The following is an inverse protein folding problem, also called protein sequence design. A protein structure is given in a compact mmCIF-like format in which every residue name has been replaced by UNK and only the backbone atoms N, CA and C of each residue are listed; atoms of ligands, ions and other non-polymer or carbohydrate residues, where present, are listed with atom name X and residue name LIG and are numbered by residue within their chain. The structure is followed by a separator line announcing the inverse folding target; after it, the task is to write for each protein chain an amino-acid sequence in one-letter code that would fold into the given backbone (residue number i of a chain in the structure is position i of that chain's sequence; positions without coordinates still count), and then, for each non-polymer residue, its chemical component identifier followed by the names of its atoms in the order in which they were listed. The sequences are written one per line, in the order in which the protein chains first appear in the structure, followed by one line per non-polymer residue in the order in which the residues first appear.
data_IF_742284782420
#
_entry.id   IF_742284782420
#
_cell.length_a   1.000
_cell.length_b   1.000
_cell.length_c   1.000
_cell.angle_alpha   90.00
_cell.angle_beta   90.00
_cell.angle_gamma   90.00
#
_symmetry.space_group_name_H-M   'P 1'
#
loop_
_entity.id
_entity.type
_entity.pdbx_description
1 polymer ?
#
# COMPACT_ATOMS: atom_id res chain seq x y z
N UNK A 1 -13.71 -10.07 -8.18
CA UNK A 1 -14.60 -11.00 -6.79
C UNK A 1 -16.11 -10.99 -6.70
N UNK A 2 -16.95 -11.68 -7.05
CA UNK A 2 -18.43 -10.99 -6.95
C UNK A 2 -18.72 -11.62 -5.27
N UNK A 3 -19.42 -10.76 -4.62
CA UNK A 3 -19.63 -10.79 -2.98
C UNK A 3 -21.26 -10.34 -3.25
N UNK A 4 -22.39 -11.35 -2.39
CA UNK A 4 -23.00 -10.59 -2.33
C UNK A 4 -23.43 -10.92 -0.63
N UNK A 5 -24.12 -10.15 0.09
CA UNK A 5 -24.33 -9.26 1.41
C UNK A 5 -25.56 -8.48 1.61
N UNK A 6 -25.94 -9.62 2.27
CA UNK A 6 -27.61 -9.30 2.94
C UNK A 6 -28.20 -8.92 4.53
N UNK A 7 -28.94 -8.16 4.19
CA UNK A 7 -29.05 -7.67 5.51
C UNK A 7 -30.47 -8.69 5.88
N UNK A 8 -30.18 -9.16 7.05
CA UNK A 8 -30.86 -9.79 7.70
C UNK A 8 -31.88 -10.06 8.84
N UNK A 9 -31.07 -8.41 9.71
CA UNK A 9 -32.05 -8.32 10.53
C UNK A 9 -33.00 -6.86 10.49
N UNK A 10 -32.89 -6.89 11.73
CA UNK A 10 -34.66 -5.68 11.39
C UNK A 10 -34.47 -4.32 11.48
N UNK A 11 -33.24 -4.02 12.05
CA UNK A 11 -32.73 -2.41 11.71
C UNK A 11 -31.98 -2.54 10.34
N UNK A 12 -31.74 -1.14 10.01
CA UNK A 12 -30.47 -0.16 8.95
C UNK A 12 -29.28 -0.45 9.56
N UNK A 13 -28.33 -1.31 8.36
CA UNK A 13 -27.42 -1.00 8.99
C UNK A 13 -26.72 0.03 8.19
N UNK A 14 -25.61 0.29 8.68
CA UNK A 14 -24.66 1.79 7.95
C UNK A 14 -23.24 1.65 8.08
N UNK A 15 -22.39 1.87 7.02
CA UNK A 15 -21.16 1.85 7.27
C UNK A 15 -20.37 0.66 7.42
N UNK A 16 -21.07 -0.36 6.59
CA UNK A 16 -20.83 -1.56 6.81
C UNK A 16 -19.21 -2.02 5.83
N UNK A 17 -18.41 -2.14 6.85
CA UNK A 17 -16.82 -2.27 6.43
C UNK A 17 -16.71 -3.84 5.88
N UNK A 18 -16.22 -3.88 4.55
CA UNK A 18 -16.09 -5.17 4.35
C UNK A 18 -14.34 -5.65 3.36
N UNK A 19 -13.73 -6.35 4.29
CA UNK A 19 -11.96 -6.47 3.52
C UNK A 19 -12.46 -7.72 2.88
N UNK A 20 -10.96 -7.76 2.44
CA UNK A 20 -10.19 -8.76 1.85
C UNK A 20 -9.06 -9.37 2.33
N UNK A 21 -8.72 -10.49 2.42
CA UNK A 21 -7.67 -10.75 3.30
C UNK A 21 -7.15 -11.98 2.61
N UNK A 22 -5.70 -11.76 2.46
CA UNK A 22 -5.36 -13.18 1.30
C UNK A 22 -3.96 -13.53 2.52
N UNK A 23 -4.06 -15.01 2.67
CA UNK A 23 -2.89 -15.99 3.52
C UNK A 23 -2.60 -17.00 2.66
N UNK A 24 -1.33 -17.12 3.24
CA UNK A 24 -0.59 -18.57 2.87
C UNK A 24 -1.01 -19.64 3.12
N UNK A 25 -1.22 -19.48 4.66
CA UNK A 25 -1.55 -21.13 5.52
C UNK A 25 -3.14 -20.98 4.92
N UNK A 26 -2.99 -22.58 5.36
CA UNK A 26 -4.60 -23.14 5.28
C UNK A 26 -5.34 -22.95 6.91
N UNK A 27 -6.36 -22.80 6.60
CA UNK A 27 -7.70 -22.44 7.70
C UNK A 27 -7.58 -21.38 8.50
N UNK A 28 -7.08 -19.98 8.01
CA UNK A 28 -6.97 -19.20 8.54
C UNK A 28 -8.31 -18.64 9.43
N UNK A 29 -9.33 -19.32 9.15
CA UNK A 29 -11.30 -18.70 9.53
C UNK A 29 -10.70 -18.73 11.05
N UNK A 30 -10.41 -19.82 11.83
CA UNK A 30 -10.74 -19.73 13.20
C UNK A 30 -9.46 -18.83 13.47
N UNK A 31 -8.83 -18.52 13.06
CA UNK A 31 -8.03 -17.27 13.93
C UNK A 31 -8.99 -16.06 13.57
N UNK A 32 -8.46 -15.63 12.51
CA UNK A 32 -9.66 -14.13 11.99
C UNK A 32 -10.95 -14.02 13.25
N UNK A 33 -11.54 -15.40 13.16
CA UNK A 33 -12.54 -15.31 13.74
C UNK A 33 -12.41 -14.86 15.31
N UNK A 34 -11.40 -15.44 16.31
CA UNK A 34 -10.88 -15.50 17.35
C UNK A 34 -10.48 -13.74 17.10
N UNK A 35 -9.92 -12.78 16.44
CA UNK A 35 -9.65 -11.45 16.34
C UNK A 35 -10.73 -10.35 16.03
N UNK A 36 -11.74 -10.72 16.56
CA UNK A 36 -13.00 -10.05 16.00
C UNK A 36 -12.84 -10.00 14.84
N UNK A 37 -13.06 -10.74 14.02
CA UNK A 37 -13.05 -10.40 12.39
C UNK A 37 -11.96 -9.91 11.90
N UNK A 38 -11.01 -9.81 12.37
CA UNK A 38 -10.16 -8.49 11.83
C UNK A 38 -8.97 -9.29 11.44
N UNK A 39 -8.59 -9.18 10.16
CA UNK A 39 -7.22 -9.67 9.36
C UNK A 39 -5.78 -8.89 9.67
N UNK A 40 -4.82 -9.90 9.39
CA UNK A 40 -3.57 -8.78 9.60
C UNK A 40 -3.45 -7.77 9.18
N UNK A 41 -3.17 -6.44 9.43
CA UNK A 41 -2.58 -5.15 8.39
C UNK A 41 -1.93 -5.50 7.10
N UNK A 42 -0.91 -6.88 7.24
CA UNK A 42 0.10 -6.77 6.00
C UNK A 42 -0.81 -7.56 4.86
N UNK A 43 -2.05 -8.76 5.59
CA UNK A 43 -2.72 -9.36 4.48
C UNK A 43 -4.02 -8.89 3.96
N UNK A 44 -4.63 -7.53 4.37
CA UNK A 44 -5.75 -7.04 3.95
C UNK A 44 -5.08 -6.15 2.12
N UNK A 45 -5.84 -7.00 1.48
CA UNK A 45 -5.19 -6.59 0.05
C UNK A 45 -6.03 -5.45 -0.35
N UNK A 46 -7.58 -5.62 -0.06
CA UNK A 46 -8.70 -4.28 -0.35
C UNK A 46 -9.56 -4.15 1.12
N UNK A 47 -10.04 -2.75 0.92
CA UNK A 47 -10.86 -2.74 2.09
C UNK A 47 -12.28 -1.65 1.06
N UNK A 48 -13.47 -2.45 1.47
CA UNK A 48 -14.36 -1.39 0.82
C UNK A 48 -15.38 -0.75 1.78
N UNK A 49 -15.89 0.07 1.88
CA UNK A 49 -17.41 0.46 2.91
C UNK A 49 -18.33 0.67 2.03
N UNK A 50 -19.65 0.20 2.39
CA UNK A 50 -21.11 0.41 1.96
C UNK A 50 -21.72 0.86 3.05
N UNK A 51 -22.29 2.48 2.24
CA UNK A 51 -22.56 3.65 3.15
C UNK A 51 -23.85 2.96 4.19
N UNK A 52 -24.23 2.46 3.06
CA UNK A 52 -26.07 2.03 4.04
C UNK A 52 -26.48 0.95 3.40
N UNK A 53 -26.96 -0.36 3.88
CA UNK A 53 -28.36 -1.27 3.65
C UNK A 53 -29.60 -1.42 4.42
N UNK A 54 -30.71 -0.78 3.76
CA UNK A 54 -31.98 -0.94 4.48
C UNK A 54 -32.50 -2.65 5.21
N UNK A 55 -33.01 -2.64 5.48
CA UNK A 55 -33.89 -3.23 6.64
C UNK A 55 -34.47 -4.34 5.09
N UNK A 56 -34.84 -5.78 5.26
CA UNK A 56 -35.71 -5.90 4.80
C UNK A 56 -37.37 -5.63 4.80
N UNK A 57 -37.88 -5.30 3.14
CA UNK A 57 -39.36 -5.36 2.93
C UNK A 57 -40.22 -5.96 4.00
N UNK A 58 -41.70 -5.72 4.11
CA UNK A 58 -42.39 -6.83 4.56
C UNK A 58 -43.30 -7.80 4.28
N UNK A 59 -42.53 -7.72 2.85
CA UNK A 59 -42.73 -8.91 1.31
C UNK A 59 -41.73 -10.11 1.78
N UNK A 60 -41.20 -10.05 2.44
CA UNK A 60 -39.68 -11.13 3.11
C UNK A 60 -38.64 -11.51 1.71
N UNK A 61 -38.66 -10.02 1.16
CA UNK A 61 -37.10 -10.29 0.03
C UNK A 61 -35.96 -9.18 0.94
N UNK A 62 -34.82 -10.46 1.35
CA UNK A 62 -33.84 -9.98 1.84
C UNK A 62 -33.21 -8.95 0.67
N UNK A 63 -32.51 -7.88 1.69
CA UNK A 63 -32.53 -6.89 0.37
C UNK A 63 -30.79 -7.28 0.47
N UNK A 64 -30.52 -8.03 -0.94
CA UNK A 64 -28.97 -8.25 -1.47
C UNK A 64 -28.72 -7.44 -1.84
N UNK A 65 -27.22 -6.98 -1.83
CA UNK A 65 -26.73 -6.06 -2.89
C UNK A 65 -24.90 -6.90 -2.78
N UNK A 66 -25.24 -6.51 -4.74
CA UNK A 66 -23.83 -7.07 -5.54
C UNK A 66 -22.79 -6.36 -5.02
N UNK A 67 -21.81 -6.65 -4.69
CA UNK A 67 -20.39 -6.05 -4.72
C UNK A 67 -19.38 -6.88 -5.51
N UNK A 68 -18.45 -5.96 -5.83
CA UNK A 68 -17.49 -6.28 -7.09
C UNK A 68 -16.25 -5.61 -6.47
N UNK A 69 -15.57 -6.67 -5.70
CA UNK A 69 -13.90 -6.26 -5.32
C UNK A 69 -13.02 -6.68 -6.30
N UNK A 70 -12.12 -5.60 -6.12
CA UNK A 70 -10.70 -5.79 -7.19
C UNK A 70 -9.46 -6.96 -6.42
N UNK A 71 -9.61 -7.65 -7.23
CA UNK A 71 -8.64 -9.04 -6.52
C UNK A 71 -6.99 -9.11 -7.13
N UNK A 72 -6.17 -8.24 -6.43
CA UNK A 72 -4.87 -8.32 -7.65
C UNK A 72 -4.33 -9.70 -7.40
N UNK A 73 -4.19 -10.54 -8.21
CA UNK A 73 -3.45 -11.64 -8.54
C UNK A 73 -2.05 -11.83 -8.08
N UNK A 74 -2.15 -12.39 -6.82
CA UNK A 74 -0.62 -12.64 -6.04
C UNK A 74 -0.03 -14.22 -6.89
N UNK A 75 1.26 -14.24 -6.49
CA UNK A 75 1.83 -15.56 -7.25
C UNK A 75 2.10 -16.69 -6.55
N UNK A 76 1.36 -18.23 -6.80
CA UNK A 76 1.50 -19.20 -5.72
C UNK A 76 -0.33 -19.21 -5.11
N UNK A 77 -0.28 -20.22 -4.48
CA UNK A 77 -1.62 -21.00 -3.91
C UNK A 77 -2.00 -19.78 -2.93
N UNK A 78 -2.78 -19.29 -2.73
CA UNK A 78 -3.30 -18.23 -1.95
C UNK A 78 -4.96 -18.26 -1.16
N UNK A 79 -5.28 -18.39 0.23
CA UNK A 79 -6.40 -18.21 0.55
C UNK A 79 -6.60 -17.27 1.06
N UNK A 80 -7.58 -16.82 -0.09
CA UNK A 80 -8.76 -15.76 -0.17
C UNK A 80 -10.04 -15.57 0.88
N UNK A 81 -10.06 -14.59 1.86
CA UNK A 81 -11.26 -14.88 2.73
C UNK A 81 -11.74 -13.15 2.53
N UNK A 82 -13.15 -13.34 2.55
CA UNK A 82 -13.98 -12.08 2.36
C UNK A 82 -14.39 -12.14 4.04
N UNK A 83 -14.20 -10.99 4.49
CA UNK A 83 -14.96 -10.57 5.52
C UNK A 83 -15.47 -9.02 6.38
N UNK A 84 -16.63 -9.53 6.65
CA UNK A 84 -17.79 -8.21 6.98
C UNK A 84 -18.00 -7.82 8.21
N UNK A 85 -17.84 -6.58 8.80
CA UNK A 85 -17.83 -5.36 9.46
C UNK A 85 -16.88 -6.46 10.58
N UNK A 86 -15.25 -6.17 10.04
CA UNK A 86 -14.44 -6.46 10.75
C UNK A 86 -14.23 -5.44 12.20
N UNK A 87 -13.90 -6.58 13.42
CA UNK A 87 -14.10 -5.31 14.68
C UNK A 87 -15.41 -5.24 15.35
N UNK A 88 -16.05 -6.05 14.65
CA UNK A 88 -17.96 -6.18 15.21
C UNK A 88 -18.37 -5.32 16.04
N UNK A 89 -18.86 -3.86 14.95
CA UNK A 89 -19.17 -2.43 15.14
C UNK A 89 -20.34 -2.46 15.15
N UNK A 90 -21.40 -3.10 13.82
CA UNK A 90 -22.43 -3.78 13.84
C UNK A 90 -23.22 -4.78 14.97
N UNK A 91 -24.37 -4.22 15.58
CA UNK A 91 -24.88 -5.46 16.34
C UNK A 91 -25.51 -6.37 15.42
N UNK A 92 -25.10 -7.96 15.56
CA UNK A 92 -26.29 -8.51 14.17
C UNK A 92 -26.88 -9.87 15.14
N UNK A 93 -27.49 -10.66 14.53
CA UNK A 93 -28.14 -12.07 14.91
C UNK A 93 -27.18 -12.94 15.09
N UNK A 94 -26.39 -12.65 14.30
CA UNK A 94 -25.33 -13.91 14.29
C UNK A 94 -23.81 -13.18 13.54
N UNK A 95 -22.86 -13.19 14.55
CA UNK A 95 -21.29 -12.97 14.07
C UNK A 95 -20.34 -13.75 13.84
N UNK A 96 -20.90 -15.15 13.63
CA UNK A 96 -19.87 -16.03 12.98
C UNK A 96 -20.18 -16.67 12.17
N UNK A 97 -20.74 -16.13 10.95
CA UNK A 97 -21.20 -16.13 9.66
C UNK A 97 -20.32 -15.22 8.35
N UNK A 98 -19.62 -13.77 9.41
CA UNK A 98 -18.86 -12.51 8.79
C UNK A 98 -17.69 -13.46 7.60
N UNK A 99 -17.09 -13.97 8.10
CA UNK A 99 -16.00 -15.14 7.54
C UNK A 99 -16.28 -15.77 6.42
N UNK A 100 -15.83 -15.25 5.24
CA UNK A 100 -16.38 -16.74 4.19
C UNK A 100 -14.65 -16.85 3.54
N UNK A 101 -14.78 -18.26 3.42
CA UNK A 101 -13.37 -18.45 2.13
C UNK A 101 -13.97 -18.66 0.91
N UNK A 102 -13.23 -17.62 -0.22
CA UNK A 102 -13.26 -18.10 -1.18
C UNK A 102 -12.53 -19.37 -2.03
N UNK A 103 -13.37 -19.88 -2.42
CA UNK A 103 -12.73 -21.49 -2.66
C UNK A 103 -12.65 -21.65 -3.85
N UNK A 104 -12.09 -20.60 -5.03
CA UNK A 104 -11.38 -20.86 -6.49
C UNK A 104 -9.88 -20.16 -5.88
N UNK A 105 -9.30 -21.76 -6.05
CA UNK A 105 -7.61 -21.85 -6.51
C UNK A 105 -7.91 -20.31 -7.78
N UNK A 106 -7.34 -19.31 -6.75
CA UNK A 106 -6.41 -17.90 -8.04
C UNK A 106 -5.58 -17.97 -7.81
N UNK A 107 -5.06 -18.99 -8.60
CA UNK A 107 -4.01 -19.41 -8.78
C UNK A 107 -3.41 -18.76 -9.96
N UNK A 108 -2.10 -18.49 -10.45
CA UNK A 108 -1.43 -18.27 -11.62
C UNK A 108 -0.59 -19.61 -11.94
N UNK A 109 -0.77 -20.22 -13.42
CA UNK A 109 -0.31 -21.04 -13.58
C UNK A 109 1.35 -20.95 -14.06
N UNK A 110 1.97 -20.09 -13.59
CA UNK A 110 3.18 -20.09 -13.42
C UNK A 110 3.77 -19.29 -12.55
N UNK A 111 4.16 -20.08 -11.35
CA UNK A 111 3.91 -19.50 -10.15
C UNK A 111 5.97 -18.80 -10.20
N UNK A 112 6.71 -19.23 -11.19
CA UNK A 112 7.75 -18.73 -11.24
C UNK A 112 8.32 -17.15 -12.17
N UNK A 113 7.67 -16.72 -12.83
CA UNK A 113 7.24 -15.67 -13.80
C UNK A 113 7.09 -14.62 -13.08
N UNK A 114 6.15 -14.59 -12.26
CA UNK A 114 4.94 -13.56 -11.11
C UNK A 114 5.96 -13.51 -10.22
N UNK A 115 7.01 -14.17 -9.41
CA UNK A 115 8.03 -13.86 -8.36
C UNK A 115 8.90 -13.16 -8.60
N UNK A 116 9.48 -13.08 -10.13
CA UNK A 116 10.45 -12.19 -10.79
C UNK A 116 9.90 -11.13 -10.96
N UNK A 117 8.62 -10.67 -11.40
CA UNK A 117 7.95 -9.31 -11.89
C UNK A 117 8.13 -8.61 -10.34
N UNK A 118 7.46 -9.35 -9.08
CA UNK A 118 7.12 -9.07 -7.83
C UNK A 118 8.26 -8.66 -7.15
N UNK A 119 9.15 -9.07 -7.02
CA UNK A 119 10.31 -9.24 -6.16
C UNK A 119 11.09 -7.25 -7.02
N UNK A 120 10.91 -7.63 -8.25
CA UNK A 120 11.60 -6.16 -9.30
C UNK A 120 10.96 -5.16 -8.68
N UNK A 121 9.39 -5.27 -8.25
CA UNK A 121 8.79 -3.99 -8.21
C UNK A 121 9.11 -3.20 -6.74
N UNK A 122 9.09 -4.19 -5.58
CA UNK A 122 9.36 -3.96 -4.43
C UNK A 122 10.12 -3.39 -3.90
N UNK A 123 11.45 -3.82 -4.58
CA UNK A 123 12.87 -3.14 -4.51
C UNK A 123 13.23 -2.57 -5.60
N UNK A 124 12.78 -2.24 -6.90
CA UNK A 124 13.09 -1.44 -7.74
C UNK A 124 13.32 0.32 -7.24
N UNK A 125 11.76 0.25 -6.75
CA UNK A 125 11.47 1.61 -6.02
C UNK A 125 12.23 2.16 -5.20
N UNK A 126 12.01 1.79 -3.89
CA UNK A 126 13.32 2.46 -3.36
C UNK A 126 14.85 2.43 -3.44
N UNK A 127 15.01 1.64 -4.21
CA UNK A 127 16.54 1.86 -4.22
C UNK A 127 16.70 2.54 -5.52
N UNK A 128 16.28 2.90 -6.80
CA UNK A 128 16.32 3.61 -8.19
C UNK A 128 15.85 4.94 -7.15
N UNK A 129 15.32 5.63 -6.42
CA UNK A 129 14.98 6.75 -5.46
C UNK A 129 16.46 6.78 -4.65
N UNK A 130 17.05 6.26 -4.18
CA UNK A 130 18.24 6.17 -3.38
C UNK A 130 19.52 6.45 -4.23
N UNK A 131 19.52 5.31 -5.65
CA UNK A 131 20.69 6.32 -6.64
C UNK A 131 20.57 6.78 -7.26
N UNK A 132 19.11 7.57 -7.79
CA UNK A 132 18.98 8.58 -8.23
C UNK A 132 19.41 10.12 -6.98
N UNK A 133 19.11 10.00 -5.90
CA UNK A 133 19.64 10.91 -4.90
C UNK A 133 21.24 10.76 -4.97
N UNK A 134 21.79 9.82 -5.49
CA UNK A 134 23.27 9.81 -5.03
C UNK A 134 23.60 10.23 -6.30
N UNK A 135 23.06 10.29 -7.19
CA UNK A 135 23.82 10.86 -8.64
C UNK A 135 23.66 12.53 -8.73
N UNK A 136 22.38 12.90 -8.13
CA UNK A 136 22.36 14.26 -7.99
C UNK A 136 23.23 14.55 -6.90
N UNK A 137 24.03 14.38 -5.74
CA UNK A 137 24.68 14.34 -5.10
C UNK A 137 26.31 14.78 -5.60
N UNK A 138 26.31 13.74 -6.51
CA UNK A 138 27.72 13.61 -7.48
C UNK A 138 27.71 14.87 -8.09
N UNK A 139 26.73 15.17 -8.82
CA UNK A 139 26.82 16.24 -9.71
C UNK A 139 27.02 17.62 -9.09
N UNK A 140 26.33 17.53 -8.37
CA UNK A 140 26.31 18.94 -7.09
C UNK A 140 27.45 19.18 -6.55
N UNK A 141 28.34 18.11 -6.14
CA UNK A 141 29.70 18.05 -5.54
C UNK A 141 30.47 18.46 -6.86
N UNK A 142 30.78 17.94 -7.89
CA UNK A 142 31.72 18.09 -9.18
C UNK A 142 31.29 19.50 -9.95
N UNK A 143 30.02 20.33 -9.89
CA UNK A 143 29.61 21.85 -10.44
C UNK A 143 30.42 22.51 -9.09
N UNK A 144 29.85 22.33 -7.71
CA UNK A 144 30.18 23.00 -6.97
C UNK A 144 31.88 23.17 -6.67
N UNK A 145 32.42 22.30 -6.97
CA UNK A 145 33.80 22.14 -7.17
C UNK A 145 34.69 22.98 -8.31
N UNK A 146 33.74 22.82 -9.01
CA UNK A 146 34.50 23.34 -10.82
C UNK A 146 34.16 24.79 -10.19
N UNK A 147 33.08 25.61 -9.75
CA UNK A 147 32.83 26.98 -9.69
C UNK A 147 33.74 27.43 -8.47
N UNK A 148 34.28 26.70 -7.06
CA UNK A 148 34.88 26.82 -6.06
C UNK A 148 36.81 27.36 -6.97
N UNK A 149 36.65 26.57 -7.86
CA UNK A 149 37.90 26.52 -8.50
C UNK A 149 38.31 27.80 -9.17
N UNK A 150 36.95 28.35 -10.15
CA UNK A 150 37.35 29.41 -11.08
C UNK A 150 37.23 31.12 -10.27
N UNK A 151 36.80 30.70 -9.05
CA UNK A 151 37.00 31.70 -8.16
C UNK A 151 38.36 31.78 -7.63
N UNK A 152 38.84 30.61 -7.18
CA UNK A 152 39.98 30.90 -6.67
C UNK A 152 41.25 31.02 -7.39
N UNK A 153 41.15 30.42 -8.52
CA UNK A 153 41.97 30.90 -9.74
C UNK A 153 41.97 32.81 -9.93
N UNK A 154 40.99 33.11 -9.80
CA UNK A 154 40.43 35.02 -10.07
C UNK A 154 41.37 35.74 -9.05
N UNK A 155 40.90 34.75 -7.37
CA UNK A 155 41.40 35.60 -6.10
C UNK A 155 42.77 35.46 -6.46
N UNK A 156 43.39 34.47 -6.96
CA UNK A 156 45.00 34.50 -6.61
C UNK A 156 45.48 35.45 -7.91
N UNK A 157 45.06 35.68 -9.40
CA UNK A 157 45.59 36.34 -10.26
C UNK A 157 45.33 37.48 -9.54
N UNK A 158 44.19 38.01 -8.94
CA UNK A 158 43.65 39.35 -8.38
C UNK A 158 44.89 40.18 -7.01
N UNK A 159 45.49 38.66 -6.30
CA UNK A 159 46.06 39.14 -4.99
C UNK A 159 47.37 39.33 -5.44
N UNK A 160 48.25 39.19 -6.51
CA UNK A 160 49.14 39.31 -7.06
C UNK A 160 49.16 40.82 -7.12
N UNK A 161 48.38 41.52 -8.05
CA UNK A 161 48.02 42.92 -8.29
C UNK A 161 48.08 43.62 -6.97
N UNK A 162 47.33 43.34 -5.72
CA UNK A 162 47.10 44.07 -4.47
C UNK A 162 48.44 44.00 -3.67
N UNK A 163 49.58 43.02 -4.01
CA UNK A 163 50.92 43.09 -3.64
C UNK A 163 51.50 44.38 -3.78
N UNK A 164 51.16 44.34 -5.14
CA UNK A 164 52.10 45.24 -6.07
C UNK A 164 51.76 46.90 -5.52
N UNK A 165 50.27 47.05 -4.93
CA UNK A 165 49.61 48.43 -4.96
C UNK A 165 50.01 48.78 -3.31
N UNK A 166 50.51 47.94 -2.36
CA UNK A 166 50.85 47.99 -1.18
C UNK A 166 52.27 48.57 -0.90
N UNK A 167 53.12 47.80 -1.55
CA UNK A 167 54.10 48.09 -1.62
C UNK A 167 54.00 49.95 -2.01
N UNK A 168 53.52 50.26 -2.73
CA UNK A 168 53.67 52.01 -3.19
C UNK A 168 52.93 52.56 -2.08
N UNK A 169 52.27 52.20 -1.28
CA UNK A 169 51.16 52.96 -0.36
C UNK A 169 52.36 53.45 0.65
N UNK A 170 53.52 52.85 1.13
CA UNK A 170 54.84 52.73 2.54
C UNK A 170 55.67 53.73 1.96
N UNK A 171 56.04 54.80 1.49
CA UNK A 171 56.71 55.66 0.53
C UNK A 171 56.49 56.95 0.72
#
# INVERSE_FOLDING_TARGET
IRIEIANTGNVHASDIEVILCEYDADDMMAEIRKNDNMCDEDSIVMRQIIGALDKPDDSQDERVIELYMLYPVTAGSKNVYVVVDPGNTIVEANEGDNVVRISQELGSSNPFLDVAGEVVGKVALPSMIVLLTFSLFGVLYLVGRGRRAAVKDRIAEQSSLMSVLGDEADN
#
